data_IF_538480382332
#
_entry.id   IF_538480382332
#
_cell.length_a   1.000
_cell.length_b   1.000
_cell.length_c   1.000
_cell.angle_alpha   90.00
_cell.angle_beta   90.00
_cell.angle_gamma   90.00
#
_symmetry.space_group_name_H-M   'P 1'
#
loop_
_entity.id
_entity.type
_entity.pdbx_description
1 polymer ?
#
# COMPACT_ATOMS: atom_id res chain seq x y z
N UNK A 1 -27.50 5.81 -24.10
CA UNK A 1 -26.47 6.06 -23.21
C UNK A 1 -25.85 6.92 -24.40
N UNK A 2 -24.81 7.99 -23.60
CA UNK A 2 -24.50 9.19 -25.08
C UNK A 2 -22.95 8.49 -25.02
N UNK A 3 -22.07 8.65 -25.90
CA UNK A 3 -20.79 7.68 -25.85
C UNK A 3 -19.92 8.89 -25.39
N UNK A 4 -20.22 10.48 -25.34
CA UNK A 4 -19.40 11.22 -25.17
C UNK A 4 -19.31 10.86 -23.29
N UNK A 5 -20.27 10.88 -22.81
CA UNK A 5 -20.33 10.26 -20.97
C UNK A 5 -18.97 9.24 -20.81
N UNK A 6 -19.11 8.02 -21.71
CA UNK A 6 -18.44 7.16 -21.38
C UNK A 6 -16.94 7.08 -21.46
N UNK A 7 -16.66 8.14 -22.93
CA UNK A 7 -15.34 9.04 -23.08
C UNK A 7 -15.03 9.60 -21.37
N UNK A 8 -15.80 10.38 -20.55
CA UNK A 8 -15.34 11.17 -19.74
C UNK A 8 -15.26 10.24 -18.34
N UNK A 9 -16.00 9.50 -18.62
CA UNK A 9 -15.62 7.89 -16.98
C UNK A 9 -14.31 7.73 -17.05
N UNK A 10 -14.15 6.94 -18.65
CA UNK A 10 -12.88 6.40 -18.46
C UNK A 10 -12.08 7.23 -18.43
N UNK A 11 -11.75 8.70 -19.05
CA UNK A 11 -10.51 9.36 -18.86
C UNK A 11 -10.09 10.05 -17.49
N UNK A 12 -11.17 9.76 -16.48
CA UNK A 12 -11.33 10.36 -15.16
C UNK A 12 -10.73 9.27 -14.31
N UNK A 13 -11.44 8.15 -14.95
CA UNK A 13 -10.83 6.79 -13.94
C UNK A 13 -9.29 5.82 -14.57
N UNK A 14 -9.01 6.33 -15.99
CA UNK A 14 -7.53 6.58 -16.44
C UNK A 14 -6.39 7.44 -15.18
N UNK A 15 -7.10 8.76 -14.82
CA UNK A 15 -6.28 10.13 -14.39
C UNK A 15 -6.37 9.36 -13.39
N UNK A 16 -7.32 8.73 -12.53
CA UNK A 16 -7.33 8.41 -10.77
C UNK A 16 -6.07 7.73 -10.28
N UNK A 17 -6.18 6.27 -11.53
CA UNK A 17 -5.24 5.13 -11.27
C UNK A 17 -3.88 5.55 -11.58
N UNK A 18 -3.45 6.51 -12.28
CA UNK A 18 -2.18 6.80 -12.98
C UNK A 18 -1.62 7.36 -11.88
N UNK A 19 -2.44 8.87 -11.20
CA UNK A 19 -1.19 9.38 -10.57
C UNK A 19 -1.44 9.47 -8.91
N UNK A 20 -1.85 8.69 -8.27
CA UNK A 20 -1.74 8.58 -7.10
C UNK A 20 -0.55 8.17 -6.19
N UNK A 21 0.23 8.85 -6.14
CA UNK A 21 1.78 8.71 -5.22
C UNK A 21 1.11 8.22 -3.75
N UNK A 22 1.39 6.84 -3.27
CA UNK A 22 0.97 5.97 -2.42
C UNK A 22 1.58 6.32 -0.51
N UNK A 23 1.25 6.72 0.16
CA UNK A 23 1.40 7.17 1.33
C UNK A 23 1.66 6.42 2.07
N UNK A 24 2.49 6.01 3.16
CA UNK A 24 2.78 4.94 3.43
C UNK A 24 3.17 5.77 5.13
N UNK A 25 3.37 4.77 6.00
CA UNK A 25 3.90 5.08 7.38
C UNK A 25 5.15 4.64 7.05
N UNK A 26 6.08 5.38 7.56
CA UNK A 26 7.68 5.08 7.32
C UNK A 26 8.27 5.17 9.01
N UNK A 27 9.40 4.36 9.37
CA UNK A 27 9.57 4.25 10.62
C UNK A 27 11.39 4.53 10.47
N UNK A 28 11.64 4.62 9.29
CA UNK A 28 13.26 4.33 8.86
C UNK A 28 13.98 5.61 9.57
N UNK A 29 13.38 6.77 10.16
CA UNK A 29 14.16 7.71 11.03
C UNK A 29 14.20 7.23 12.89
N UNK A 30 12.94 6.42 13.09
CA UNK A 30 13.38 6.32 14.47
C UNK A 30 13.44 4.23 14.82
N UNK A 31 14.65 4.12 16.16
CA UNK A 31 14.24 2.98 16.47
C UNK A 31 12.98 2.60 16.62
N UNK A 32 12.88 1.00 16.57
CA UNK A 32 11.21 0.24 16.92
C UNK A 32 10.48 0.61 17.57
N UNK A 33 11.18 0.84 18.80
CA UNK A 33 10.16 1.41 19.67
C UNK A 33 9.77 2.66 20.17
N UNK A 34 10.50 3.48 18.96
CA UNK A 34 9.63 4.53 19.51
C UNK A 34 9.21 4.77 18.00
N UNK A 35 8.68 4.19 17.23
CA UNK A 35 7.91 4.82 15.85
C UNK A 35 6.41 5.32 15.62
N UNK A 36 6.73 6.72 16.12
CA UNK A 36 6.13 8.17 15.85
C UNK A 36 5.75 7.91 14.40
N UNK A 37 4.11 6.71 14.12
CA UNK A 37 4.15 6.33 12.40
C UNK A 37 3.93 7.92 11.71
N UNK A 38 4.74 8.22 10.81
CA UNK A 38 5.57 9.17 10.45
C UNK A 38 4.68 9.04 9.10
N UNK A 39 3.72 10.07 8.47
CA UNK A 39 3.21 9.81 7.08
C UNK A 39 4.16 9.91 6.18
N UNK A 40 4.86 9.33 4.80
CA UNK A 40 5.49 9.48 3.83
C UNK A 40 4.83 9.66 2.53
N UNK A 41 5.26 10.10 1.54
CA UNK A 41 4.43 9.98 0.24
C UNK A 41 5.71 8.74 -1.03
N UNK A 42 5.20 7.63 -0.77
CA UNK A 42 6.15 7.11 -1.92
C UNK A 42 6.35 7.76 -3.23
N UNK A 43 7.51 7.90 -3.62
CA UNK A 43 7.45 8.22 -4.91
C UNK A 43 7.55 7.09 -6.45
N UNK A 44 8.23 5.95 -6.45
CA UNK A 44 8.62 4.97 -6.77
C UNK A 44 8.17 3.39 -6.00
N UNK A 45 8.02 3.87 -4.73
CA UNK A 45 8.13 2.84 -3.75
C UNK A 45 6.12 2.53 -3.08
N UNK A 46 7.03 0.92 -2.94
CA UNK A 46 5.32 0.49 -2.51
C UNK A 46 5.25 0.53 -0.83
N UNK A 47 4.15 1.04 -0.33
CA UNK A 47 4.38 0.35 1.45
C UNK A 47 4.93 -1.11 1.51
N UNK A 48 5.97 -0.92 2.33
CA UNK A 48 5.94 -2.44 3.07
C UNK A 48 4.94 -2.36 4.12
N UNK A 49 4.20 -3.61 4.23
CA UNK A 49 3.96 -4.47 5.66
C UNK A 49 4.83 -4.20 6.42
N UNK A 50 4.23 -3.52 7.67
CA UNK A 50 4.85 -3.75 9.12
C UNK A 50 5.55 -5.17 9.65
N UNK A 51 5.96 -6.16 8.94
CA UNK A 51 6.45 -7.25 9.27
C UNK A 51 7.56 -7.59 8.48
N UNK A 52 8.53 -7.02 8.70
CA UNK A 52 9.82 -7.90 8.02
C UNK A 52 10.23 -8.92 8.55
N UNK A 53 10.55 -9.79 8.00
CA UNK A 53 11.07 -11.29 8.80
C UNK A 53 12.50 -11.41 8.65
N UNK A 54 13.28 -11.05 9.79
CA UNK A 54 14.57 -11.33 9.08
C UNK A 54 15.14 -12.77 10.04
N UNK A 55 15.86 -13.38 8.91
CA UNK A 55 16.17 -14.95 9.70
C UNK A 55 17.40 -15.05 10.07
N UNK A 56 17.95 -15.04 11.14
CA UNK A 56 19.50 -15.48 11.35
C UNK A 56 19.94 -17.27 11.64
N UNK A 57 20.58 -17.19 10.13
CA UNK A 57 21.01 -18.24 9.70
C UNK A 57 22.48 -18.71 10.25
N UNK A 58 21.92 -19.36 11.76
CA UNK A 58 22.58 -19.85 12.69
C UNK A 58 22.45 -21.62 13.35
N UNK A 59 22.90 -21.88 14.12
CA UNK A 59 22.19 -23.31 15.17
C UNK A 59 22.66 -22.96 16.67
N UNK A 60 21.27 -22.59 17.21
CA UNK A 60 19.67 -22.59 16.55
C UNK A 60 19.17 -21.44 15.37
N UNK A 61 18.24 -21.34 14.62
CA UNK A 61 17.81 -20.69 13.48
C UNK A 61 17.16 -19.38 14.77
N UNK A 62 17.40 -18.49 14.62
CA UNK A 62 16.77 -17.36 15.37
C UNK A 62 15.65 -16.41 14.28
N UNK A 63 14.27 -16.53 13.82
CA UNK A 63 13.36 -15.55 13.10
C UNK A 63 13.36 -14.34 14.24
N UNK A 64 13.34 -13.10 13.85
CA UNK A 64 13.26 -12.06 14.17
C UNK A 64 12.17 -11.07 13.06
N UNK A 65 11.13 -10.79 13.71
CA UNK A 65 9.86 -10.17 13.07
C UNK A 65 9.84 -8.64 13.33
N UNK A 66 10.43 -8.15 12.69
CA UNK A 66 10.32 -6.67 12.63
C UNK A 66 9.83 -5.93 12.37
N UNK A 67 8.97 -5.68 13.18
CA UNK A 67 7.71 -4.25 12.67
C UNK A 67 8.51 -2.99 12.09
N UNK A 68 8.92 -2.61 11.14
CA UNK A 68 9.38 -1.72 10.44
C UNK A 68 8.68 -0.98 9.12
N UNK A 69 7.46 -0.52 9.11
CA UNK A 69 6.73 0.11 8.07
C UNK A 69 7.76 1.06 7.50
N UNK A 70 7.76 1.12 6.16
CA UNK A 70 8.70 1.59 4.85
C UNK A 70 8.20 1.84 3.46
N UNK A 71 8.32 3.16 2.68
CA UNK A 71 8.57 2.75 1.77
C UNK A 71 9.63 2.00 1.01
N UNK A 72 9.32 1.26 0.57
CA UNK A 72 9.93 0.09 -0.22
C UNK A 72 9.99 0.33 -2.00
N UNK A 73 11.50 -0.31 -2.38
CA UNK A 73 11.51 0.21 -4.23
C UNK A 73 10.36 -1.31 -5.01
N UNK A 74 9.44 -1.37 -5.69
CA UNK A 74 8.56 -1.89 -6.42
C UNK A 74 8.97 -3.43 -6.37
N UNK A 75 10.41 -3.60 -6.78
CA UNK A 75 11.26 -4.95 -7.20
C UNK A 75 11.63 -5.49 -6.23
N UNK A 76 12.15 -5.10 -4.60
CA UNK A 76 12.05 -5.42 -3.11
C UNK A 76 11.20 -5.92 -2.99
N UNK A 77 9.59 -5.76 -2.98
CA UNK A 77 8.51 -6.61 -2.89
C UNK A 77 8.39 -7.99 -3.23
N UNK A 78 8.56 -8.42 -1.90
CA UNK A 78 8.13 -10.00 -1.92
C UNK A 78 9.77 -11.24 -1.94
N UNK A 79 10.38 -10.44 -2.63
CA UNK A 79 11.80 -10.66 -2.41
C UNK A 79 12.76 -10.83 -0.88
N UNK A 80 13.45 -12.21 -1.07
CA UNK A 80 14.17 -13.37 0.28
C UNK A 80 15.58 -12.15 -0.18
N UNK A 81 15.92 -10.87 0.46
CA UNK A 81 17.34 -10.55 -0.28
C UNK A 81 18.53 -11.22 1.51
N UNK A 82 19.35 -11.45 1.07
CA UNK A 82 20.21 -12.41 2.19
C UNK A 82 21.83 -11.51 2.10
N UNK A 83 21.90 -11.12 3.65
CA UNK A 83 23.04 -10.48 3.95
C UNK A 83 23.58 -11.11 5.03
N UNK A 84 25.30 -11.31 4.57
CA UNK A 84 26.04 -11.92 5.41
C UNK A 84 27.22 -10.90 6.04
N UNK A 85 26.89 -10.99 7.58
CA UNK A 85 28.38 -10.27 8.44
C UNK A 85 28.69 -11.08 9.07
N UNK A 86 29.69 -10.98 8.89
CA UNK A 86 30.72 -12.09 9.59
C UNK A 86 30.15 -13.96 9.07
N UNK A 87 30.24 -14.39 9.78
CA UNK A 87 29.94 -15.88 9.38
C UNK A 87 28.29 -15.82 10.01
N UNK A 88 27.21 -14.74 10.16
CA UNK A 88 26.34 -14.88 10.55
C UNK A 88 25.56 -14.51 9.19
N UNK A 89 24.44 -15.07 8.78
CA UNK A 89 24.02 -15.02 7.36
C UNK A 89 22.27 -14.49 7.65
N UNK A 90 22.18 -13.26 7.28
CA UNK A 90 20.56 -12.75 7.80
C UNK A 90 19.48 -12.73 6.18
N UNK A 91 18.59 -13.23 6.40
CA UNK A 91 17.28 -13.16 4.96
C UNK A 91 16.51 -12.48 5.96
N UNK A 92 16.53 -11.29 5.06
CA UNK A 92 15.13 -10.54 5.08
C UNK A 92 13.88 -10.63 3.92
N UNK A 93 13.02 -10.90 3.94
CA UNK A 93 11.89 -10.90 3.50
C UNK A 93 11.09 -9.64 3.78
N UNK A 94 10.75 -8.76 2.89
CA UNK A 94 10.28 -7.41 2.73
C UNK A 94 8.56 -7.81 1.60
N UNK A 95 7.42 -8.06 2.70
CA UNK A 95 6.27 -8.18 2.50
C UNK A 95 5.87 -6.47 1.89
N UNK A 96 4.98 -6.70 0.58
CA UNK A 96 4.21 -5.28 0.42
C UNK A 96 2.74 -4.98 0.18
N UNK A 97 1.98 -4.20 0.37
CA UNK A 97 0.97 -4.02 0.39
C UNK A 97 0.52 -2.72 -0.99
N UNK A 98 -0.58 -3.13 -1.78
CA UNK A 98 -1.17 -1.47 -2.71
C UNK A 98 -2.32 -0.57 -2.24
N UNK A 99 -1.90 0.29 -1.99
CA UNK A 99 -3.12 1.38 -1.37
C UNK A 99 -2.40 2.28 -0.41
N UNK A 100 -3.21 3.16 -0.34
CA UNK A 100 -2.56 4.52 0.34
C UNK A 100 -2.79 3.90 1.91
N UNK A 101 -1.08 4.41 2.75
CA UNK A 101 -1.38 3.73 4.68
C UNK A 101 -2.13 2.46 4.04
N UNK A 102 -1.38 1.50 3.42
CA UNK A 102 -1.98 -0.02 3.32
C UNK A 102 -1.27 -0.58 4.71
N UNK A 103 -0.04 -0.55 4.66
CA UNK A 103 0.60 -0.69 5.89
C UNK A 103 0.59 -0.39 7.30
N UNK A 104 -0.65 0.65 7.83
CA UNK A 104 -1.38 0.31 9.26
C UNK A 104 -1.08 -0.96 9.98
N UNK A 105 -0.72 -0.58 11.24
CA UNK A 105 -0.57 -2.05 11.76
C UNK A 105 -2.47 -2.23 12.37
N UNK A 106 -3.08 -1.21 11.80
CA UNK A 106 -4.74 -1.60 11.52
C UNK A 106 -4.99 -2.17 9.91
N UNK A 107 -5.78 -2.81 9.72
CA UNK A 107 -6.16 -3.87 8.46
C UNK A 107 -7.40 -2.86 8.51
N UNK A 108 -6.50 -1.52 7.02
CA UNK A 108 -7.46 -0.67 6.50
C UNK A 108 -8.69 -1.28 5.36
N UNK A 109 -9.74 -1.56 5.68
CA UNK A 109 -10.41 -1.56 5.36
C UNK A 109 -11.41 -0.51 4.31
N UNK A 110 -10.26 0.61 3.83
CA UNK A 110 -11.04 1.89 3.21
C UNK A 110 -11.39 1.72 1.68
N UNK A 111 -12.54 1.10 1.61
CA UNK A 111 -12.98 1.09 0.33
C UNK A 111 -12.70 2.54 -0.21
N UNK A 112 -12.00 2.74 -1.51
CA UNK A 112 -11.62 4.13 -2.13
C UNK A 112 -12.52 5.01 -1.87
N UNK A 113 -12.76 5.93 -1.51
CA UNK A 113 -14.15 6.76 -1.41
C UNK A 113 -14.51 7.13 -3.14
N UNK A 114 -13.35 7.05 -4.06
CA UNK A 114 -13.69 7.46 -5.43
C UNK A 114 -14.90 6.14 -6.09
N UNK A 115 -15.16 4.99 -5.19
CA UNK A 115 -15.94 4.18 -5.78
C UNK A 115 -17.34 4.58 -4.80
N UNK A 116 -17.60 4.62 -3.83
CA UNK A 116 -18.44 5.27 -3.60
C UNK A 116 -19.52 6.21 -3.66
N UNK A 117 -18.02 7.64 -4.37
CA UNK A 117 -18.89 9.14 -5.09
C UNK A 117 -19.70 8.45 -5.72
N UNK A 118 -19.19 7.30 -6.73
CA UNK A 118 -19.59 7.06 -8.50
C UNK A 118 -20.79 6.31 -8.00
N UNK A 119 -20.57 5.27 -7.20
CA UNK A 119 -21.79 4.64 -6.87
C UNK A 119 -23.32 5.66 -6.88
N UNK A 120 -23.20 6.54 -5.78
CA UNK A 120 -23.87 7.82 -5.31
C UNK A 120 -24.54 8.32 -6.29
N UNK A 121 -23.38 8.61 -7.45
CA UNK A 121 -23.79 9.76 -8.59
C UNK A 121 -24.91 8.84 -9.33
N UNK A 122 -24.37 7.79 -9.73
CA UNK A 122 -24.77 6.92 -10.65
C UNK A 122 -26.39 6.35 -9.99
N UNK A 123 -26.78 6.13 -8.66
CA UNK A 123 -28.05 5.99 -8.28
C UNK A 123 -28.55 7.05 -8.00
N UNK A 124 -28.08 8.24 -7.95
CA UNK A 124 -29.06 9.73 -8.02
C UNK A 124 -29.53 9.99 -9.41
N UNK A 125 -28.52 9.05 -10.62
CA UNK A 125 -29.02 9.47 -11.92
C UNK A 125 -30.21 8.24 -12.49
N UNK A 126 -29.94 7.07 -11.89
CA UNK A 126 -31.40 6.41 -12.13
C UNK A 126 -32.43 6.35 -11.12
N UNK A 127 -32.35 6.72 -10.36
CA UNK A 127 -33.77 7.51 -9.42
C UNK A 127 -34.18 8.94 -10.25
N UNK A 128 -33.60 9.88 -10.70
CA UNK A 128 -33.44 11.13 -11.70
C UNK A 128 -34.53 10.52 -13.01
N UNK A 129 -33.79 9.63 -13.08
CA UNK A 129 -34.58 8.61 -14.91
C UNK A 129 -35.87 8.05 -14.27
N UNK A 130 -36.08 7.18 -13.41
CA UNK A 130 -37.29 7.01 -13.08
C UNK A 130 -38.26 7.95 -12.68
N UNK A 131 -38.16 8.97 -12.36
CA UNK A 131 -39.31 9.89 -11.98
C UNK A 131 -39.80 10.45 -13.40
N UNK A 132 -38.84 10.70 -14.29
CA UNK A 132 -39.35 11.79 -15.57
C UNK A 132 -39.76 10.72 -16.49
N UNK A 133 -40.51 9.49 -16.25
CA UNK A 133 -41.30 8.36 -16.95
C UNK A 133 -42.07 8.29 -16.80
#
# INVERSE_FOLDING_TARGET
MNPHFVGILLSTLLGAAWGSRMRCYDCSGSPSSSCKETVTTCGEGRPQLGLGQIKLSGNPSVTLIRQHPACVAAHHCNQVETESVGDVTYTTRRDCCLGDLCNSAVASHVAPACILAAAATALAWLLLGLWSG
#
